data_IF_601696879991
#
_entry.id   IF_601696879991
#
_cell.length_a   1.000
_cell.length_b   1.000
_cell.length_c   1.000
_cell.angle_alpha   90.00
_cell.angle_beta   90.00
_cell.angle_gamma   90.00
#
_symmetry.space_group_name_H-M   'P 1'
#
loop_
_entity.id
_entity.type
_entity.pdbx_description
1 polymer ?
#
# COMPACT_ATOMS: atom_id res chain seq x y z
N UNK A 1 -100.07 1.99 -33.40
CA UNK A 1 -100.52 0.72 -34.53
C UNK A 1 -99.26 0.06 -34.63
N UNK A 2 -98.89 -0.86 -34.40
CA UNK A 2 -98.25 -1.82 -34.43
C UNK A 2 -96.63 -1.93 -34.89
N UNK A 3 -95.47 -2.63 -34.77
CA UNK A 3 -95.89 -4.04 -34.13
C UNK A 3 -94.36 -4.35 -34.33
N UNK A 4 -93.34 -4.45 -33.44
CA UNK A 4 -91.88 -5.79 -33.62
C UNK A 4 -92.49 -7.31 -34.27
N UNK A 5 -91.67 -8.36 -34.94
CA UNK A 5 -90.22 -8.20 -34.07
C UNK A 5 -89.09 -9.25 -35.07
N UNK A 6 -87.73 -9.65 -34.76
CA UNK A 6 -87.09 -10.65 -34.88
C UNK A 6 -86.02 -10.55 -36.01
N UNK A 7 -84.59 -10.46 -35.45
CA UNK A 7 -83.61 -11.78 -35.28
C UNK A 7 -83.01 -12.17 -36.63
N UNK A 8 -81.90 -11.98 -36.59
CA UNK A 8 -80.91 -12.91 -37.46
C UNK A 8 -79.54 -12.66 -37.17
N UNK A 9 -79.01 -12.83 -36.24
CA UNK A 9 -77.50 -14.05 -36.00
C UNK A 9 -76.34 -13.78 -37.15
N UNK A 10 -75.36 -12.88 -36.51
CA UNK A 10 -74.22 -13.22 -37.00
C UNK A 10 -73.48 -13.43 -37.91
N UNK A 11 -72.23 -13.29 -38.63
CA UNK A 11 -70.46 -13.21 -38.50
C UNK A 11 -70.03 -12.25 -39.46
N UNK A 12 -68.83 -11.36 -38.77
CA UNK A 12 -67.43 -11.21 -39.66
C UNK A 12 -67.38 -9.90 -40.61
N UNK A 13 -66.72 -9.19 -40.36
CA UNK A 13 -66.29 -8.24 -41.38
C UNK A 13 -65.50 -6.97 -40.38
N UNK A 14 -64.23 -6.93 -40.41
CA UNK A 14 -63.53 -6.02 -40.00
C UNK A 14 -63.76 -4.77 -40.29
N UNK A 15 -63.44 -3.99 -38.95
CA UNK A 15 -63.00 -2.81 -38.75
C UNK A 15 -61.85 -1.85 -38.42
N UNK A 16 -61.01 -1.52 -38.83
CA UNK A 16 -59.41 -0.67 -38.74
C UNK A 16 -60.18 0.10 -37.38
N UNK A 17 -59.69 0.13 -36.67
CA UNK A 17 -59.63 1.00 -35.26
C UNK A 17 -58.14 1.61 -35.34
N UNK A 18 -58.33 3.14 -35.49
CA UNK A 18 -57.19 4.00 -35.09
C UNK A 18 -57.01 3.68 -33.22
N UNK A 19 -56.41 3.12 -32.60
CA UNK A 19 -56.19 3.03 -31.03
C UNK A 19 -54.94 4.25 -30.95
N UNK A 20 -55.17 5.58 -30.29
CA UNK A 20 -54.09 6.32 -29.51
C UNK A 20 -53.72 5.49 -28.75
N UNK A 21 -52.28 5.39 -28.99
CA UNK A 21 -51.06 4.97 -28.02
C UNK A 21 -50.59 5.96 -27.22
N UNK A 22 -51.40 5.35 -25.90
CA UNK A 22 -51.26 5.77 -24.39
C UNK A 22 -49.55 5.11 -24.56
N UNK A 23 -48.78 6.43 -23.44
CA UNK A 23 -47.78 6.10 -23.08
C UNK A 23 -47.48 4.74 -22.43
N UNK A 24 -46.48 4.34 -22.93
CA UNK A 24 -45.86 2.86 -21.97
C UNK A 24 -44.67 3.43 -21.15
N UNK A 25 -44.97 2.71 -19.67
CA UNK A 25 -44.42 2.91 -18.62
C UNK A 25 -43.14 2.33 -19.28
N UNK A 26 -41.90 3.41 -19.19
CA UNK A 26 -40.54 2.99 -19.06
C UNK A 26 -40.03 1.61 -17.84
N UNK A 27 -39.84 0.81 -18.60
CA UNK A 27 -39.31 0.38 -17.44
C UNK A 27 -37.80 0.71 -16.64
N UNK A 28 -37.61 0.44 -15.28
CA UNK A 28 -36.35 1.24 -14.92
C UNK A 28 -35.19 0.58 -15.37
N UNK A 29 -34.37 1.01 -15.68
CA UNK A 29 -33.15 0.62 -16.33
C UNK A 29 -32.48 0.14 -14.86
N UNK A 30 -31.90 -0.90 -14.28
CA UNK A 30 -31.23 -1.46 -13.22
C UNK A 30 -29.43 -0.94 -13.75
N UNK A 31 -29.66 0.25 -12.96
CA UNK A 31 -28.04 0.79 -13.18
C UNK A 31 -27.51 -0.96 -11.58
N UNK A 32 -26.62 -1.43 -12.58
CA UNK A 32 -25.80 -2.16 -11.60
C UNK A 32 -25.37 -1.05 -10.10
N UNK A 33 -25.35 -0.85 -9.12
CA UNK A 33 -24.63 -0.11 -8.05
C UNK A 33 -23.28 -0.80 -7.34
N UNK A 34 -22.20 -0.34 -8.12
CA UNK A 34 -21.17 -0.93 -7.49
C UNK A 34 -20.98 -1.35 -5.67
N UNK A 35 -20.75 -2.28 -5.76
CA UNK A 35 -20.50 -2.86 -3.97
C UNK A 35 -19.73 -1.71 -2.76
N UNK A 36 -20.43 -1.01 -2.99
CA UNK A 36 -19.32 0.94 -2.16
C UNK A 36 -19.03 -0.38 -0.71
N UNK A 37 -18.22 -0.56 -0.17
CA UNK A 37 -17.84 -0.68 1.07
C UNK A 37 -18.13 0.51 2.02
N UNK A 38 -18.05 0.13 3.07
CA UNK A 38 -18.78 1.12 3.88
C UNK A 38 -17.44 1.28 5.15
N UNK A 39 -16.38 0.53 5.34
CA UNK A 39 -15.74 0.63 6.10
C UNK A 39 -14.02 0.94 5.50
N UNK A 40 -13.30 1.41 6.43
CA UNK A 40 -11.90 1.66 6.19
C UNK A 40 -10.89 0.07 5.94
N UNK A 41 -10.94 -0.20 4.82
CA UNK A 41 -9.92 -1.88 4.87
C UNK A 41 -8.87 -1.65 5.47
N UNK A 42 -8.12 -2.73 5.86
CA UNK A 42 -6.70 -3.02 6.75
C UNK A 42 -5.60 -2.08 6.37
N UNK A 43 -4.87 -1.88 7.20
CA UNK A 43 -3.81 -0.53 6.55
C UNK A 43 -2.73 -1.61 5.62
N UNK A 44 -2.90 -1.05 4.43
CA UNK A 44 -1.84 -2.15 3.00
C UNK A 44 -0.89 -0.45 3.01
N UNK A 45 0.24 -1.00 2.46
CA UNK A 45 1.61 0.26 2.19
C UNK A 45 2.51 -1.17 1.19
N UNK A 46 2.77 -0.15 0.22
CA UNK A 46 3.46 -0.73 -1.12
C UNK A 46 4.31 -0.94 -0.70
N UNK A 47 5.67 -1.71 -1.42
CA UNK A 47 6.87 -1.88 -0.74
C UNK A 47 8.14 -0.29 -1.36
N UNK A 48 7.27 0.82 -1.80
CA UNK A 48 7.64 2.15 -2.33
C UNK A 48 7.32 3.15 -1.16
N UNK A 49 6.73 2.39 0.05
CA UNK A 49 6.38 3.08 0.82
C UNK A 49 5.41 4.14 0.98
N UNK A 50 4.68 3.79 0.39
CA UNK A 50 3.44 4.36 -0.25
C UNK A 50 1.84 3.93 0.38
N UNK A 51 1.13 4.65 1.25
CA UNK A 51 -0.17 4.40 1.56
C UNK A 51 -0.83 3.88 0.78
N UNK A 52 -1.60 2.70 0.77
CA UNK A 52 -2.71 2.04 -0.47
C UNK A 52 -3.73 1.55 0.58
N UNK A 53 -3.56 2.04 1.47
CA UNK A 53 -5.54 1.57 2.72
C UNK A 53 -6.18 2.28 1.80
N UNK A 54 -7.25 1.47 1.65
CA UNK A 54 -8.63 1.48 0.95
C UNK A 54 -9.33 3.04 1.66
N UNK A 55 -9.59 3.80 0.43
CA UNK A 55 -10.48 4.84 1.17
C UNK A 55 -11.80 4.63 1.39
N UNK A 56 -12.39 5.36 2.31
CA UNK A 56 -13.56 4.82 2.24
C UNK A 56 -14.76 5.59 1.64
N UNK A 57 -15.86 5.60 1.32
CA UNK A 57 -17.27 6.10 0.30
C UNK A 57 -17.34 7.63 0.71
N UNK A 58 -16.62 7.80 2.02
CA UNK A 58 -17.21 9.04 2.84
C UNK A 58 -15.85 10.52 2.00
N UNK A 59 -14.58 9.92 2.35
CA UNK A 59 -13.17 10.30 1.89
C UNK A 59 -13.21 10.77 0.12
N UNK A 60 -13.88 9.97 -0.67
CA UNK A 60 -13.93 9.46 -1.73
C UNK A 60 -15.05 10.48 -2.41
N UNK A 61 -16.45 11.01 -1.47
CA UNK A 61 -17.37 11.87 -2.04
C UNK A 61 -16.78 13.48 -1.57
N UNK A 62 -16.08 12.93 -0.35
CA UNK A 62 -15.67 14.49 0.17
C UNK A 62 -14.80 15.30 -0.70
N UNK A 63 -13.93 14.43 -1.21
CA UNK A 63 -12.47 14.39 -2.19
C UNK A 63 -13.81 14.93 -3.92
N UNK A 64 -14.30 14.42 -4.23
CA UNK A 64 -15.19 14.46 -5.49
C UNK A 64 -15.93 16.11 -5.08
N UNK A 65 -16.11 16.47 -4.30
CA UNK A 65 -16.70 18.05 -4.27
C UNK A 65 -15.62 18.97 -5.03
N UNK A 66 -13.57 18.83 -5.13
CA UNK A 66 -12.50 19.37 -5.46
C UNK A 66 -12.40 18.85 -7.11
N UNK A 67 -13.44 18.41 -7.33
CA UNK A 67 -13.30 17.26 -8.93
C UNK A 67 -14.26 17.92 -10.19
N UNK A 68 -13.15 17.94 -11.22
CA UNK A 68 -14.20 18.43 -12.51
C UNK A 68 -15.37 17.14 -12.64
N UNK A 69 -16.49 17.49 -13.17
CA UNK A 69 -17.37 17.33 -13.62
C UNK A 69 -17.08 15.87 -14.93
N UNK A 70 -16.05 16.06 -15.31
CA UNK A 70 -15.49 15.03 -16.56
C UNK A 70 -14.67 14.05 -15.40
N UNK A 71 -13.64 15.00 -14.45
CA UNK A 71 -12.78 13.61 -13.36
C UNK A 71 -13.74 12.94 -13.13
N UNK A 72 -14.61 13.68 -12.61
CA UNK A 72 -15.37 12.45 -11.87
C UNK A 72 -16.59 11.36 -12.58
N UNK A 73 -16.65 11.96 -14.31
CA UNK A 73 -17.52 10.85 -15.31
C UNK A 73 -16.54 10.14 -15.61
N UNK A 74 -14.87 10.18 -15.44
CA UNK A 74 -14.11 9.21 -15.86
C UNK A 74 -13.65 8.14 -14.36
N UNK A 75 -13.46 8.76 -13.41
CA UNK A 75 -12.58 8.38 -12.02
C UNK A 75 -13.61 7.82 -11.24
N UNK A 76 -15.18 8.00 -11.31
CA UNK A 76 -16.21 7.07 -10.73
C UNK A 76 -17.24 6.48 -11.25
N UNK A 77 -17.43 6.79 -12.80
CA UNK A 77 -18.40 6.32 -13.58
C UNK A 77 -18.14 5.44 -14.53
N UNK A 78 -16.56 4.81 -14.73
CA UNK A 78 -15.44 4.43 -15.35
C UNK A 78 -15.51 5.16 -17.09
N UNK A 79 -15.90 6.33 -17.20
CA UNK A 79 -15.83 7.12 -18.14
C UNK A 79 -14.15 7.07 -19.28
N UNK A 80 -14.48 7.15 -20.44
CA UNK A 80 -13.29 7.38 -21.16
C UNK A 80 -13.21 8.78 -22.18
N UNK A 81 -12.13 9.59 -21.70
CA UNK A 81 -12.10 10.71 -22.83
C UNK A 81 -11.79 10.54 -24.36
N UNK A 82 -12.15 11.39 -25.21
CA UNK A 82 -12.22 11.63 -26.65
C UNK A 82 -10.46 11.60 -26.47
N UNK A 83 -9.94 10.28 -28.01
CA UNK A 83 -8.82 10.22 -28.11
C UNK A 83 -8.23 11.72 -28.61
N UNK A 84 -7.26 11.68 -28.30
CA UNK A 84 -6.42 13.34 -28.77
C UNK A 84 -6.90 14.64 -27.93
N UNK A 85 -7.52 14.42 -27.09
CA UNK A 85 -8.26 15.57 -26.43
C UNK A 85 -7.76 15.42 -24.67
N UNK A 86 -7.01 14.88 -24.24
CA UNK A 86 -6.30 14.73 -22.70
C UNK A 86 -5.29 15.63 -22.76
N UNK A 87 -4.69 16.42 -21.31
CA UNK A 87 -4.14 17.15 -21.48
C UNK A 87 -2.23 16.95 -21.20
N UNK A 88 -2.18 15.35 -20.29
CA UNK A 88 -1.11 14.61 -20.33
C UNK A 88 -0.91 13.65 -21.43
N UNK A 89 -0.98 13.83 -23.05
CA UNK A 89 -0.80 13.10 -23.56
C UNK A 89 0.87 13.08 -24.28
N UNK A 90 0.83 14.17 -24.47
CA UNK A 90 2.07 14.95 -25.10
C UNK A 90 2.87 16.06 -23.97
N UNK A 91 2.80 15.41 -22.39
CA UNK A 91 3.81 15.69 -21.46
C UNK A 91 5.14 14.76 -21.79
N UNK A 92 5.68 15.29 -21.56
CA UNK A 92 7.51 14.66 -21.70
C UNK A 92 8.06 15.31 -20.57
N UNK A 93 8.14 16.22 -19.38
CA UNK A 93 8.88 16.26 -18.79
C UNK A 93 8.85 14.83 -17.74
N UNK A 94 10.12 15.25 -16.90
CA UNK A 94 10.01 14.26 -15.86
C UNK A 94 9.60 14.47 -14.53
N UNK A 95 9.07 13.35 -13.59
CA UNK A 95 8.44 13.66 -12.78
C UNK A 95 7.35 12.42 -12.58
N UNK A 96 6.38 12.87 -12.02
CA UNK A 96 5.33 11.58 -11.20
C UNK A 96 4.09 11.94 -11.99
N UNK A 97 3.35 10.88 -12.00
CA UNK A 97 1.85 10.67 -12.41
C UNK A 97 0.71 10.55 -11.43
N UNK A 98 0.10 11.33 -10.64
CA UNK A 98 -0.62 10.53 -9.72
C UNK A 98 -2.25 10.85 -9.61
N UNK A 99 -2.88 9.50 -8.71
CA UNK A 99 -3.91 9.46 -9.02
C UNK A 99 -5.11 10.63 -8.61
N UNK A 100 -6.13 11.79 -9.32
CA UNK A 100 -6.12 13.00 -9.43
C UNK A 100 -7.28 12.80 -7.77
N UNK A 101 -7.94 11.56 -7.69
CA UNK A 101 -8.75 11.49 -6.47
C UNK A 101 -8.01 11.13 -5.24
N UNK A 102 -7.40 9.83 -5.53
CA UNK A 102 -6.79 9.91 -4.04
C UNK A 102 -5.04 10.75 -3.89
N UNK A 103 -4.87 11.09 -4.68
CA UNK A 103 -3.19 11.80 -4.87
C UNK A 103 -1.86 10.60 -4.90
N UNK A 104 -2.41 9.35 -4.99
CA UNK A 104 -1.17 8.19 -5.29
C UNK A 104 -0.38 8.04 -5.65
N UNK A 105 0.73 7.93 -5.85
CA UNK A 105 1.60 8.15 -7.27
C UNK A 105 1.45 7.16 -8.12
N UNK A 106 1.23 6.75 -9.37
CA UNK A 106 0.39 5.58 -9.84
C UNK A 106 1.33 5.31 -10.96
N UNK A 107 2.37 6.18 -11.63
CA UNK A 107 3.31 6.26 -12.39
C UNK A 107 4.31 7.36 -12.79
N UNK A 108 5.86 6.57 -13.16
CA UNK A 108 6.76 7.73 -13.43
C UNK A 108 6.97 8.30 -14.67
N UNK A 109 7.43 9.45 -15.16
CA UNK A 109 7.76 9.90 -16.41
C UNK A 109 8.39 8.80 -17.23
N UNK A 110 9.21 8.18 -16.32
CA UNK A 110 10.37 7.48 -17.31
C UNK A 110 9.89 5.95 -17.76
N UNK A 111 8.55 5.60 -17.35
CA UNK A 111 7.42 4.50 -18.16
C UNK A 111 6.78 4.99 -18.97
N UNK A 112 6.53 6.11 -19.17
CA UNK A 112 5.79 6.64 -20.38
C UNK A 112 6.25 6.83 -21.54
N UNK A 113 5.27 6.38 -22.59
CA UNK A 113 5.76 6.07 -23.85
C UNK A 113 4.22 6.21 -25.02
N UNK A 114 4.83 6.80 -26.42
CA UNK A 114 4.21 7.39 -27.31
C UNK A 114 3.28 5.72 -27.92
N UNK A 115 2.13 5.29 -27.53
CA UNK A 115 1.35 4.71 -28.07
C UNK A 115 0.66 4.71 -29.67
N UNK A 116 0.53 5.83 -29.60
CA UNK A 116 0.10 6.30 -31.09
C UNK A 116 -1.90 5.91 -30.70
N UNK A 117 -2.27 5.92 -29.67
CA UNK A 117 -3.61 6.09 -29.63
C UNK A 117 -4.45 7.22 -29.30
N UNK A 118 -3.41 7.78 -28.91
CA UNK A 118 -4.48 9.33 -28.43
C UNK A 118 -4.52 9.06 -27.10
N UNK A 119 -4.32 8.49 -26.05
CA UNK A 119 -4.32 8.06 -24.60
C UNK A 119 -2.77 8.07 -24.26
N UNK A 120 -2.44 9.03 -22.78
CA UNK A 120 -1.46 8.83 -22.27
C UNK A 120 -1.27 7.27 -21.85
N UNK A 121 0.24 6.90 -22.19
CA UNK A 121 0.42 5.39 -22.32
C UNK A 121 1.91 5.01 -21.35
N UNK A 122 1.93 4.42 -20.55
CA UNK A 122 2.95 3.70 -19.86
C UNK A 122 3.15 2.30 -19.89
N UNK A 123 4.67 1.22 -19.74
CA UNK A 123 4.81 0.28 -20.07
C UNK A 123 4.47 -0.44 -18.67
N UNK A 124 5.27 0.37 -17.19
CA UNK A 124 4.94 -0.71 -16.05
C UNK A 124 4.97 0.70 -14.83
N UNK A 125 4.02 0.29 -13.89
CA UNK A 125 2.88 1.19 -12.77
C UNK A 125 4.76 1.63 -11.70
N UNK A 126 3.98 2.93 -10.82
CA UNK A 126 5.35 3.02 -9.79
C UNK A 126 5.77 1.66 -9.07
N UNK A 127 4.91 1.19 -8.16
CA UNK A 127 4.85 0.38 -7.59
C UNK A 127 3.84 -0.95 -7.25
N UNK A 128 4.21 -2.11 -6.85
CA UNK A 128 3.11 -3.20 -7.08
C UNK A 128 2.40 -2.85 -5.78
N UNK A 129 0.72 -2.92 -6.38
CA UNK A 129 -0.33 -3.04 -5.56
C UNK A 129 -1.07 -1.05 -6.02
N UNK A 130 -0.51 -0.70 -6.06
CA UNK A 130 -0.70 1.39 -6.98
C UNK A 130 -1.93 0.56 -8.18
N UNK A 131 -1.83 -0.26 -8.74
CA UNK A 131 -2.75 -0.74 -9.99
C UNK A 131 -3.25 -1.81 -9.94
N UNK A 132 -4.58 -1.80 -9.90
CA UNK A 132 -5.72 -3.44 -9.58
C UNK A 132 -6.29 -3.17 -10.81
N UNK A 133 -6.31 -4.34 -11.22
CA UNK A 133 -7.05 -4.59 -12.31
C UNK A 133 -7.89 -5.92 -12.36
N UNK A 134 -8.99 -5.24 -13.11
CA UNK A 134 -10.09 -6.20 -13.00
C UNK A 134 -10.65 -6.13 -14.60
N UNK A 135 -11.55 -7.23 -14.63
CA UNK A 135 -12.13 -7.63 -15.92
C UNK A 135 -13.13 -6.74 -16.69
N UNK A 136 -12.83 -6.50 -17.34
CA UNK A 136 -14.05 -5.73 -18.10
C UNK A 136 -15.24 -6.37 -19.16
N UNK A 137 -16.81 -6.69 -18.83
CA UNK A 137 -16.72 -7.57 -19.87
C UNK A 137 -17.99 -6.27 -20.51
N UNK A 138 -17.94 -4.92 -20.28
CA UNK A 138 -18.93 -3.90 -21.20
C UNK A 138 -18.67 -4.02 -23.07
N UNK A 139 -19.94 -3.41 -23.35
CA UNK A 139 -19.75 -3.09 -25.01
C UNK A 139 -19.34 -4.51 -25.81
N UNK A 140 -19.52 -5.93 -25.10
CA UNK A 140 -19.91 -6.41 -25.99
C UNK A 140 -17.78 -7.36 -25.77
N UNK A 141 -17.17 -6.47 -25.55
CA UNK A 141 -15.77 -6.63 -25.03
C UNK A 141 -14.63 -7.38 -24.08
N UNK A 142 -13.96 -7.93 -23.63
CA UNK A 142 -12.91 -8.62 -22.93
C UNK A 142 -12.49 -7.33 -22.86
N UNK A 143 -11.65 -7.25 -21.81
CA UNK A 143 -10.76 -5.68 -21.83
C UNK A 143 -10.08 -6.16 -20.46
N UNK A 144 -9.10 -5.61 -19.82
CA UNK A 144 -8.52 -5.07 -18.40
C UNK A 144 -8.73 -3.83 -18.32
N UNK A 145 -9.93 -3.78 -17.64
CA UNK A 145 -9.93 -2.38 -16.55
C UNK A 145 -8.89 -2.26 -15.43
N UNK A 146 -7.89 -1.10 -15.80
CA UNK A 146 -7.07 -0.47 -14.36
C UNK A 146 -7.69 0.26 -13.51
N UNK A 147 -7.41 0.54 -12.55
CA UNK A 147 -8.01 1.04 -11.14
C UNK A 147 -6.82 1.60 -10.19
N UNK A 148 -6.70 2.75 -9.79
CA UNK A 148 -6.30 3.28 -8.90
C UNK A 148 -6.22 2.48 -7.11
N UNK A 149 -5.25 2.06 -6.60
CA UNK A 149 -5.11 0.54 -5.52
C UNK A 149 -5.40 0.89 -4.22
N UNK A 150 -5.85 2.05 -4.31
CA UNK A 150 -6.17 2.88 -2.84
C UNK A 150 -7.29 3.52 -3.03
N UNK A 151 -7.95 4.04 -3.96
CA UNK A 151 -9.14 4.76 -4.20
C UNK A 151 -10.16 3.87 -4.90
N UNK A 152 -9.84 3.20 -5.92
CA UNK A 152 -10.49 2.45 -6.75
C UNK A 152 -10.91 3.03 -7.83
N UNK A 153 -10.68 4.22 -8.03
CA UNK A 153 -11.21 5.39 -9.30
C UNK A 153 -10.42 4.61 -10.33
N UNK A 154 -11.27 4.67 -11.64
CA UNK A 154 -10.34 4.30 -12.87
C UNK A 154 -9.90 4.78 -13.57
N UNK A 155 -9.28 4.28 -14.31
CA UNK A 155 -8.22 5.09 -14.86
C UNK A 155 -8.04 4.60 -15.83
N UNK A 156 -8.23 4.00 -16.75
CA UNK A 156 -8.23 3.27 -17.86
C UNK A 156 -8.09 1.66 -18.36
N UNK A 157 -7.07 1.29 -19.12
CA UNK A 157 -7.14 0.15 -19.69
C UNK A 157 -5.87 -0.57 -19.86
N UNK A 158 -5.84 -1.94 -19.45
CA UNK A 158 -3.98 -2.56 -20.05
C UNK A 158 -4.48 -3.59 -21.28
N UNK A 159 -3.22 -3.37 -21.92
CA UNK A 159 -3.02 -4.45 -23.39
C UNK A 159 -2.03 -4.84 -23.11
N UNK A 160 -1.46 -5.96 -24.19
CA UNK A 160 -0.95 -7.20 -23.99
C UNK A 160 0.49 -6.55 -24.91
N UNK A 161 0.31 -5.30 -25.61
CA UNK A 161 1.09 -4.89 -26.85
C UNK A 161 2.18 -3.37 -26.80
N UNK A 162 2.53 -3.48 -25.57
CA UNK A 162 3.39 -2.54 -24.48
C UNK A 162 4.94 -3.08 -24.99
N UNK A 163 5.51 -1.89 -24.93
CA UNK A 163 6.97 -1.84 -25.41
C UNK A 163 7.72 -3.21 -24.27
N UNK A 164 8.82 -4.46 -24.23
CA UNK A 164 10.17 -4.40 -23.53
C UNK A 164 10.11 -3.34 -21.95
N UNK A 165 10.32 -3.45 -20.84
CA UNK A 165 10.63 -5.59 -20.80
C UNK A 165 9.46 -6.18 -20.18
N UNK A 166 8.27 -5.21 -20.02
CA UNK A 166 7.16 -5.92 -19.45
C UNK A 166 6.27 -6.44 -20.74
N UNK A 167 5.89 -5.97 -21.59
CA UNK A 167 5.13 -6.33 -22.64
C UNK A 167 3.85 -5.51 -22.62
N UNK A 168 3.65 -4.61 -21.53
CA UNK A 168 2.06 -4.27 -21.07
C UNK A 168 2.08 -2.94 -21.33
N UNK A 169 1.18 -2.52 -22.01
CA UNK A 169 0.43 -0.61 -22.60
C UNK A 169 -0.37 -0.69 -21.46
N UNK A 170 -0.24 -0.05 -20.29
CA UNK A 170 -1.67 0.64 -19.59
C UNK A 170 -1.79 2.02 -20.15
N UNK A 171 -3.42 2.36 -20.93
CA UNK A 171 -3.48 3.43 -21.63
C UNK A 171 -4.83 3.71 -20.29
N UNK A 172 -4.33 5.46 -20.56
CA UNK A 172 -4.87 5.91 -19.18
C UNK A 172 -5.87 7.28 -19.60
N UNK A 173 -6.82 7.78 -18.81
CA UNK A 173 -7.42 9.18 -19.35
C UNK A 173 -6.36 10.23 -18.51
N UNK A 174 -6.18 11.26 -18.97
CA UNK A 174 -5.61 12.61 -18.64
C UNK A 174 -6.16 12.68 -17.46
N UNK A 175 -6.96 13.19 -16.74
CA UNK A 175 -8.25 13.74 -16.38
C UNK A 175 -8.28 12.26 -14.84
N UNK A 176 -8.17 11.39 -15.04
CA UNK A 176 -7.53 10.59 -13.98
C UNK A 176 -6.44 10.77 -13.63
N UNK A 177 -5.35 11.35 -13.89
CA UNK A 177 -4.26 12.34 -13.11
C UNK A 177 -3.63 13.18 -12.95
N UNK A 178 -3.17 13.12 -12.47
CA UNK A 178 -2.39 14.79 -12.06
C UNK A 178 -0.86 14.83 -12.20
N UNK A 179 -0.33 15.63 -12.95
CA UNK A 179 1.10 15.58 -12.78
C UNK A 179 2.32 16.14 -11.87
N UNK A 180 3.20 16.09 -11.33
CA UNK A 180 4.24 16.56 -10.52
C UNK A 180 5.78 16.19 -10.96
N UNK A 181 6.31 17.59 -11.30
CA UNK A 181 7.80 17.47 -12.08
C UNK A 181 8.50 16.94 -11.34
N UNK A 182 9.78 16.66 -11.64
CA UNK A 182 10.75 16.82 -10.67
C UNK A 182 11.22 17.31 -9.82
N UNK A 183 11.26 17.29 -8.69
CA UNK A 183 11.72 18.27 -7.74
C UNK A 183 10.42 19.29 -7.05
N UNK A 184 9.39 18.53 -7.65
CA UNK A 184 8.28 19.75 -7.00
C UNK A 184 7.91 18.13 -5.65
N UNK A 185 7.51 18.95 -4.17
CA UNK A 185 7.02 18.07 -3.30
C UNK A 185 5.45 17.07 -4.28
N UNK A 186 5.57 15.85 -3.56
CA UNK A 186 4.27 14.97 -4.08
C UNK A 186 3.13 15.74 -2.86
N UNK A 187 2.01 15.36 -3.43
CA UNK A 187 0.85 15.86 -2.76
C UNK A 187 0.41 15.20 -1.48
N UNK A 188 0.52 16.42 -0.33
CA UNK A 188 -0.20 15.89 0.77
C UNK A 188 -1.07 14.74 0.54
N UNK A 189 -0.62 13.56 1.27
CA UNK A 189 -1.01 12.45 1.36
C UNK A 189 -0.81 11.42 0.52
N UNK A 190 -0.05 11.52 0.04
CA UNK A 190 0.44 10.56 -1.21
C UNK A 190 1.53 9.56 -0.33
N UNK A 191 2.47 10.24 0.76
CA UNK A 191 3.37 9.61 1.41
C UNK A 191 2.80 10.33 3.06
N UNK A 192 2.71 8.71 3.94
CA UNK A 192 2.88 9.34 5.17
C UNK A 192 4.02 10.12 5.87
N UNK A 193 3.72 10.77 6.44
CA UNK A 193 4.36 11.44 7.74
C UNK A 193 5.83 10.55 8.01
N UNK A 194 6.75 9.93 7.43
CA UNK A 194 7.12 8.66 8.06
C UNK A 194 8.67 9.48 9.27
N UNK A 195 8.56 8.86 10.06
CA UNK A 195 9.99 8.30 11.55
C UNK A 195 11.09 7.33 10.99
N UNK A 196 11.86 7.18 11.60
CA UNK A 196 12.91 6.26 11.43
C UNK A 196 13.65 5.78 13.09
N UNK A 197 13.15 4.58 13.31
CA UNK A 197 13.79 3.46 14.33
C UNK A 197 14.82 2.64 14.19
N UNK A 198 15.93 2.71 14.98
CA UNK A 198 17.19 1.84 15.13
C UNK A 198 17.06 0.78 15.87
N UNK A 199 17.09 -0.66 15.34
CA UNK A 199 17.02 -1.90 16.72
C UNK A 199 17.71 -3.00 16.17
N UNK A 200 19.01 -3.04 17.08
CA UNK A 200 19.62 -4.76 17.41
C UNK A 200 19.24 -5.61 18.13
N UNK A 201 18.93 -7.01 17.65
CA UNK A 201 18.60 -7.94 18.53
C UNK A 201 18.76 -9.34 18.21
N UNK A 202 20.01 -9.26 17.67
CA UNK A 202 20.73 -10.75 17.41
C UNK A 202 20.26 -10.68 15.61
N UNK A 203 20.55 -12.07 15.08
CA UNK A 203 20.31 -12.13 13.54
C UNK A 203 19.39 -11.41 12.99
N UNK A 204 19.68 -9.91 12.28
CA UNK A 204 18.99 -9.23 11.63
C UNK A 204 17.64 -9.66 10.77
N UNK A 205 17.75 -10.63 10.21
CA UNK A 205 16.69 -11.53 9.29
C UNK A 205 15.54 -11.88 9.85
N UNK A 206 15.42 -12.34 11.77
CA UNK A 206 14.65 -12.25 12.30
C UNK A 206 13.82 -10.57 12.50
N UNK A 207 14.79 -10.09 12.98
CA UNK A 207 14.04 -8.79 13.54
C UNK A 207 13.60 -7.91 12.51
N UNK A 208 14.04 -7.93 11.23
CA UNK A 208 13.67 -7.20 9.94
C UNK A 208 12.19 -7.95 9.55
N UNK A 209 12.23 -9.18 9.54
CA UNK A 209 10.83 -9.58 9.58
C UNK A 209 9.78 -9.62 10.20
N UNK A 210 10.18 -9.94 11.59
CA UNK A 210 9.52 -9.21 12.90
C UNK A 210 8.54 -7.44 12.38
N UNK A 211 9.44 -7.21 12.69
CA UNK A 211 9.12 -5.63 12.13
C UNK A 211 7.74 -5.48 11.04
N UNK A 212 8.77 -5.68 9.62
CA UNK A 212 8.02 -5.90 8.70
C UNK A 212 6.25 -6.32 8.74
N UNK A 213 6.18 -7.32 9.36
CA UNK A 213 4.51 -7.53 9.54
C UNK A 213 3.87 -6.56 10.14
N UNK A 214 4.34 -5.25 11.38
CA UNK A 214 3.57 -4.51 11.89
C UNK A 214 2.60 -3.58 11.12
N UNK A 215 1.24 -3.14 11.14
CA UNK A 215 1.00 -2.27 10.47
C UNK A 215 1.37 -0.98 11.02
N UNK A 216 1.88 0.17 10.39
CA UNK A 216 2.53 1.47 10.23
C UNK A 216 3.67 1.48 10.06
N UNK A 217 4.46 -0.26 10.23
CA UNK A 217 6.00 -0.37 9.36
C UNK A 217 5.84 0.25 8.15
N UNK A 218 6.48 0.75 7.46
CA UNK A 218 6.24 1.39 5.55
C UNK A 218 7.75 0.20 5.35
N UNK A 219 9.00 0.82 5.95
CA UNK A 219 10.30 -0.14 5.03
C UNK A 219 11.01 -0.78 6.28
N UNK A 220 11.62 -1.87 6.31
CA UNK A 220 12.68 -2.05 7.51
C UNK A 220 13.88 -3.09 6.48
N UNK A 221 15.27 -2.11 6.59
CA UNK A 221 16.52 -2.14 6.04
C UNK A 221 17.42 -3.18 6.89
N UNK A 222 17.77 -4.03 6.65
CA UNK A 222 18.81 -5.17 7.21
C UNK A 222 20.07 -4.02 6.87
N UNK A 223 21.24 -4.47 8.01
CA UNK A 223 22.32 -3.22 7.86
C UNK A 223 23.03 -3.43 9.07
N UNK A 224 24.31 -2.70 9.12
CA UNK A 224 25.47 -2.51 10.48
C UNK A 224 25.63 -0.90 11.13
N UNK A 225 25.50 -1.01 12.55
CA UNK A 225 25.73 0.22 13.05
C UNK A 225 26.65 -0.03 14.26
N UNK A 226 26.90 1.16 15.05
CA UNK A 226 27.86 1.72 15.83
C UNK A 226 28.92 1.16 15.99
N UNK A 227 29.22 0.37 14.70
CA UNK A 227 30.81 0.27 15.04
C UNK A 227 31.40 1.17 14.31
N UNK A 228 33.05 1.03 14.01
CA UNK A 228 33.92 1.95 13.75
C UNK A 228 34.60 2.26 12.31
N UNK A 229 34.01 0.79 11.26
CA UNK A 229 34.60 0.64 10.13
C UNK A 229 33.74 0.90 8.87
N UNK A 230 34.08 2.12 7.94
CA UNK A 230 33.22 2.52 6.97
C UNK A 230 32.77 1.42 6.12
N UNK A 231 31.53 1.40 5.78
CA UNK A 231 30.83 0.42 4.22
C UNK A 231 31.45 -1.03 4.84
N UNK A 232 31.32 -1.80 6.08
CA UNK A 232 31.49 -3.46 6.19
C UNK A 232 30.81 -4.41 5.34
N UNK A 233 31.47 -5.39 4.93
CA UNK A 233 30.64 -6.37 4.68
C UNK A 233 30.41 -7.37 5.35
N UNK A 234 29.86 -8.41 5.06
CA UNK A 234 28.97 -8.61 6.40
C UNK A 234 30.11 -10.14 6.17
N UNK A 235 30.53 -10.45 5.88
CA UNK A 235 31.90 -11.62 6.20
C UNK A 235 32.94 -10.57 6.95
N UNK A 236 33.61 -9.62 7.31
CA UNK A 236 34.31 -8.52 8.00
C UNK A 236 33.11 -8.55 9.27
N UNK A 237 31.95 -7.86 9.41
CA UNK A 237 31.05 -7.99 10.74
C UNK A 237 31.25 -9.21 11.42
N UNK A 238 30.83 -10.61 10.49
CA UNK A 238 31.15 -11.53 11.15
C UNK A 238 32.60 -11.67 11.98
N UNK A 239 33.29 -11.60 11.57
CA UNK A 239 34.63 -11.37 11.88
C UNK A 239 34.86 -11.26 13.39
N UNK A 240 33.68 -10.67 13.82
CA UNK A 240 33.82 -9.38 15.12
C UNK A 240 34.70 -8.62 15.26
N UNK A 241 35.32 -8.27 14.68
CA UNK A 241 36.88 -6.97 15.13
C UNK A 241 36.18 -5.22 14.59
N UNK A 242 34.52 -5.36 14.15
CA UNK A 242 34.24 -3.90 13.67
C UNK A 242 34.11 -3.21 14.41
N UNK A 243 33.20 -3.90 15.66
CA UNK A 243 32.33 -3.35 16.36
C UNK A 243 31.05 -2.79 16.02
N UNK A 244 30.36 -3.68 14.85
CA UNK A 244 29.07 -3.24 14.55
C UNK A 244 28.31 -3.92 15.43
N UNK A 245 26.91 -3.71 15.28
CA UNK A 245 25.97 -4.39 15.54
C UNK A 245 24.74 -5.04 13.92
N UNK A 246 24.87 -6.53 14.11
CA UNK A 246 23.34 -6.40 13.09
C UNK A 246 21.78 -5.85 13.48
N UNK A 247 21.86 -4.57 12.80
CA UNK A 247 20.97 -3.81 12.94
C UNK A 247 20.09 -3.77 11.90
N UNK A 248 18.57 -3.35 12.47
CA UNK A 248 17.77 -2.94 11.08
C UNK A 248 17.20 -1.49 11.29
N UNK A 249 16.88 -0.55 10.16
CA UNK A 249 16.72 0.49 10.28
C UNK A 249 14.72 0.58 9.38
N UNK A 250 14.10 0.82 10.50
CA UNK A 250 12.31 0.85 10.64
C UNK A 250 12.09 2.33 10.48
N UNK A 251 11.83 2.81 9.13
CA UNK A 251 10.70 3.23 8.39
C UNK A 251 9.40 3.34 8.93
N UNK A 252 8.42 3.90 10.01
CA UNK A 252 7.45 4.00 9.83
C UNK A 252 6.36 4.99 10.09
N UNK A 253 4.92 5.29 10.03
CA UNK A 253 4.23 5.74 10.21
C UNK A 253 3.39 6.30 11.69
N UNK A 254 4.17 7.54 12.22
CA UNK A 254 3.83 7.80 13.51
C UNK A 254 2.57 7.83 13.64
N UNK A 255 1.91 8.24 13.39
CA UNK A 255 0.25 8.63 13.57
C UNK A 255 -0.59 6.98 13.54
N UNK A 256 0.19 5.56 13.08
CA UNK A 256 -0.25 4.09 12.79
C UNK A 256 0.22 3.99 14.09
N UNK A 257 1.49 3.78 14.24
CA UNK A 257 2.61 3.23 15.14
C UNK A 257 3.59 4.27 15.74
N UNK A 258 3.20 4.40 17.34
CA UNK A 258 4.53 5.28 17.93
C UNK A 258 5.85 4.68 18.18
N UNK A 259 7.16 5.33 18.34
CA UNK A 259 8.52 4.59 18.37
C UNK A 259 8.18 4.24 20.00
N UNK A 260 7.41 4.35 21.09
CA UNK A 260 7.02 3.39 21.96
C UNK A 260 6.45 2.28 21.84
N UNK A 261 5.59 2.15 21.38
CA UNK A 261 5.16 0.94 21.03
C UNK A 261 6.02 -0.13 19.92
N UNK A 262 7.02 0.31 19.34
CA UNK A 262 8.21 -0.35 18.30
C UNK A 262 9.10 -0.75 19.30
N UNK A 263 9.80 0.37 19.99
CA UNK A 263 10.51 -0.13 21.71
C UNK A 263 9.53 -1.20 22.23
N UNK A 264 8.49 -1.62 22.71
CA UNK A 264 8.18 -2.28 23.57
C UNK A 264 7.65 -3.48 22.83
N UNK A 265 7.19 -3.48 21.71
CA UNK A 265 7.04 -4.65 20.41
C UNK A 265 9.03 -5.54 20.36
N UNK A 266 9.49 -4.97 20.49
CA UNK A 266 11.25 -4.85 20.06
C UNK A 266 11.68 -5.66 21.23
N UNK A 267 11.40 -4.93 22.54
CA UNK A 267 11.55 -6.17 24.36
C UNK A 267 11.62 -7.14 24.05
N UNK A 268 10.56 -7.60 23.53
CA UNK A 268 9.05 -9.15 23.07
C UNK A 268 9.75 -10.03 22.54
N UNK A 269 10.19 -8.99 21.15
CA UNK A 269 10.41 -10.10 19.54
C UNK A 269 12.03 -11.02 19.98
N UNK A 270 12.68 -10.78 21.15
CA UNK A 270 14.14 -11.64 21.28
C UNK A 270 14.34 -11.40 22.52
N UNK A 271 15.69 -11.67 23.08
CA UNK A 271 15.68 -11.99 24.54
C UNK A 271 16.61 -10.89 24.71
N UNK A 272 16.35 -9.67 25.29
CA UNK A 272 17.08 -8.46 25.67
C UNK A 272 18.08 -9.12 26.75
N UNK A 273 17.94 -9.96 27.43
CA UNK A 273 18.89 -10.28 28.59
C UNK A 273 20.22 -11.27 28.33
N UNK A 274 20.21 -11.51 27.09
CA UNK A 274 21.43 -12.04 26.64
C UNK A 274 22.71 -11.03 26.11
N UNK A 275 23.29 -10.78 26.78
CA UNK A 275 24.77 -10.20 26.26
C UNK A 275 25.21 -10.17 25.56
N UNK A 276 25.55 -9.71 24.50
CA UNK A 276 26.23 -10.18 23.33
C UNK A 276 26.19 -11.72 22.73
N UNK A 277 24.60 -11.77 22.97
CA UNK A 277 24.28 -13.35 22.29
C UNK A 277 23.06 -13.28 21.98
N UNK A 278 22.59 -13.78 20.83
CA UNK A 278 20.94 -14.03 20.54
C UNK A 278 20.66 -15.80 20.40
N UNK A 279 20.04 -16.34 21.31
CA UNK A 279 19.78 -17.86 21.40
C UNK A 279 21.37 -18.46 20.96
N UNK A 280 21.28 -19.12 19.78
CA UNK A 280 22.71 -19.75 19.19
C UNK A 280 23.38 -19.08 18.63
N UNK A 281 23.00 -17.60 18.28
CA UNK A 281 24.12 -17.00 17.67
C UNK A 281 25.15 -16.19 18.76
N UNK A 282 26.02 -15.99 18.90
CA UNK A 282 27.03 -15.49 19.89
C UNK A 282 27.95 -14.28 19.27
N UNK A 283 27.95 -13.37 19.67
CA UNK A 283 29.12 -12.35 19.37
C UNK A 283 28.76 -10.72 19.33
N UNK A 284 29.05 -9.69 19.70
CA UNK A 284 29.24 -8.39 19.98
C UNK A 284 28.35 -8.21 18.86
N UNK A 285 28.52 -8.61 17.78
CA UNK A 285 27.28 -8.25 16.60
C UNK A 285 26.15 -8.48 16.65
N UNK A 286 25.31 -9.57 17.53
CA UNK A 286 24.23 -10.20 18.04
C UNK A 286 23.86 -9.26 19.50
N UNK A 287 24.09 -8.09 19.82
CA UNK A 287 24.11 -7.67 20.80
C UNK A 287 22.28 -6.18 20.42
N UNK A 288 21.86 -6.89 21.73
CA UNK A 288 20.17 -6.11 22.38
C UNK A 288 20.95 -4.45 21.95
N UNK A 289 20.24 -3.72 21.09
CA UNK A 289 20.11 -2.41 20.96
C UNK A 289 19.35 -1.58 20.55
N UNK A 290 18.76 -0.40 21.10
CA UNK A 290 17.94 0.88 20.46
C UNK A 290 18.78 2.10 20.10
N UNK A 291 18.82 2.18 19.07
CA UNK A 291 19.68 3.62 18.52
C UNK A 291 18.70 4.29 18.13
N UNK A 292 18.90 6.05 19.03
CA UNK A 292 17.64 6.85 18.79
C UNK A 292 18.27 8.19 18.15
N UNK A 293 17.40 8.56 17.40
CA UNK A 293 17.64 9.57 16.60
C UNK A 293 16.81 10.69 17.25
N UNK A 294 17.22 11.56 17.93
CA UNK A 294 17.62 12.67 19.07
C UNK A 294 16.66 12.50 20.17
N UNK A 295 16.49 13.30 20.87
CA UNK A 295 16.25 13.35 22.32
C UNK A 295 14.98 12.97 22.85
N UNK A 296 14.19 12.87 21.97
CA UNK A 296 12.30 12.40 21.90
C UNK A 296 12.70 11.20 21.99
N UNK A 297 13.37 10.38 21.12
CA UNK A 297 13.02 8.90 20.68
C UNK A 297 13.97 8.37 22.08
N UNK A 298 15.21 8.90 22.25
CA UNK A 298 16.18 8.85 23.46
C UNK A 298 15.54 8.64 25.21
N UNK A 299 14.26 9.52 25.11
CA UNK A 299 13.31 10.03 26.35
C UNK A 299 12.29 8.42 26.30
N UNK A 300 11.71 8.67 25.06
CA UNK A 300 10.83 7.07 24.81
C UNK A 300 11.30 6.23 25.45
N UNK A 301 12.51 5.81 24.48
CA UNK A 301 12.94 4.40 24.96
C UNK A 301 13.73 4.42 25.89
N UNK A 302 14.05 5.16 27.18
CA UNK A 302 14.51 4.87 28.08
C UNK A 302 13.18 5.03 29.11
N UNK A 303 12.17 4.96 28.77
CA UNK A 303 11.17 5.18 29.52
C UNK A 303 10.23 3.65 29.59
N UNK A 304 10.22 3.36 28.07
CA UNK A 304 9.83 1.87 27.91
C UNK A 304 10.59 0.79 28.43
N UNK A 305 12.35 0.59 27.89
CA UNK A 305 12.83 -0.33 28.88
C UNK A 305 12.66 -0.01 30.47
N UNK A 306 12.51 1.11 31.18
CA UNK A 306 12.60 1.27 32.51
C UNK A 306 11.09 0.30 32.87
N UNK A 307 9.70 0.31 32.05
CA UNK A 307 8.71 -0.25 32.44
C UNK A 307 8.56 -2.00 32.05
N UNK A 308 9.52 -2.09 31.08
CA UNK A 308 9.83 -3.24 31.01
C UNK A 308 10.69 -3.97 31.98
N UNK A 309 11.57 -3.75 32.76
CA UNK A 309 12.66 -4.27 33.30
C UNK A 309 11.55 -4.23 34.48
N UNK A 310 10.44 -3.27 34.82
CA UNK A 310 10.11 -3.64 36.10
C UNK A 310 8.63 -4.54 36.03
N UNK A 311 8.90 -5.17 34.61
CA UNK A 311 7.49 -5.88 34.55
C UNK A 311 7.70 -7.69 34.88
N UNK A 312 6.78 -8.10 35.41
CA UNK A 312 7.08 -9.89 35.90
C UNK A 312 7.46 -10.47 34.72
N UNK A 313 7.34 -10.08 33.33
CA UNK A 313 8.06 -11.24 32.73
C UNK A 313 9.74 -11.22 32.89
N UNK A 314 10.23 -9.80 33.16
CA UNK A 314 11.50 -9.97 33.10
C UNK A 314 12.13 -9.83 34.72
N UNK A 315 11.33 -9.96 35.78
CA UNK A 315 11.23 -10.00 37.16
C UNK A 315 12.96 -10.80 37.08
N UNK A 316 13.33 -11.12 38.39
CA UNK A 316 15.32 -11.68 38.40
C UNK A 316 16.15 -11.37 37.09
N UNK A 317 15.89 -10.92 35.97
CA UNK A 317 16.22 -10.85 34.77
C UNK A 317 16.54 -9.49 34.50
N UNK A 318 18.24 -9.28 34.15
CA UNK A 318 18.71 -7.60 33.69
C UNK A 318 18.46 -7.86 32.54
N UNK A 319 18.13 -6.48 31.94
CA UNK A 319 18.22 -6.42 30.71
C UNK A 319 19.49 -5.41 29.93
N UNK A 320 20.38 -5.87 29.17
CA UNK A 320 21.24 -5.87 28.73
C UNK A 320 21.29 -4.70 27.49
N UNK A 321 20.25 -4.48 27.24
CA UNK A 321 20.38 -3.42 25.80
C UNK A 321 20.73 -2.44 26.44
N UNK A 322 21.78 -2.28 24.57
CA UNK A 322 22.23 -0.89 25.09
C UNK A 322 20.99 0.35 24.42
N UNK A 323 21.21 1.30 24.80
CA UNK A 323 20.69 3.01 24.58
C UNK A 323 21.87 3.93 24.34
N UNK A 324 21.71 3.90 23.07
CA UNK A 324 22.87 4.81 22.63
C UNK A 324 22.36 5.79 21.22
N UNK A 325 23.03 6.94 20.92
CA UNK A 325 22.14 7.75 19.69
C UNK A 325 23.06 6.58 18.58
N UNK A 326 22.05 6.74 17.64
CA UNK A 326 22.62 6.22 16.39
C UNK A 326 23.86 7.03 15.45
N UNK A 327 24.69 5.90 15.27
CA UNK A 327 25.34 6.14 14.42
C UNK A 327 25.56 6.17 12.81
N UNK A 328 26.35 6.46 11.74
CA UNK A 328 26.31 5.97 10.32
C UNK A 328 25.73 4.35 10.72
N UNK A 329 24.54 4.30 9.92
CA UNK A 329 23.94 3.12 9.42
C UNK A 329 24.26 2.49 8.17
N UNK A 330 25.07 1.08 7.70
CA UNK A 330 25.09 1.03 6.39
C UNK A 330 24.70 -0.10 6.10
N UNK A 331 23.89 -0.12 5.35
CA UNK A 331 22.77 -0.87 4.90
C UNK A 331 23.54 -2.84 4.24
N UNK A 332 22.94 -3.49 5.12
CA UNK A 332 23.66 -4.85 4.39
C UNK A 332 23.21 -4.92 2.85
N UNK A 333 24.33 -6.14 2.40
CA UNK A 333 24.34 -6.61 1.07
C UNK A 333 22.84 -7.09 0.10
N UNK A 334 21.95 -7.05 -0.85
CA UNK A 334 20.87 -7.24 -1.31
C UNK A 334 20.74 -8.56 -0.18
N UNK A 335 21.25 -9.30 -0.63
CA UNK A 335 20.93 -10.87 -0.38
C UNK A 335 20.67 -11.10 0.91
N UNK A 336 20.56 -10.14 2.06
CA UNK A 336 20.41 -10.43 3.42
C UNK A 336 18.86 -9.78 3.10
N UNK A 337 18.53 -8.83 2.31
CA UNK A 337 17.36 -7.88 2.58
C UNK A 337 16.21 -8.84 2.75
N UNK A 338 15.01 -8.80 3.24
CA UNK A 338 14.14 -9.50 3.38
C UNK A 338 14.29 -10.77 3.47
N UNK A 339 15.16 -11.65 3.54
CA UNK A 339 15.38 -12.63 3.68
C UNK A 339 14.58 -14.00 4.12
N UNK A 340 13.82 -13.59 5.38
CA UNK A 340 12.77 -14.54 5.99
C UNK A 340 11.40 -14.63 4.84
N UNK A 341 11.27 -13.81 4.07
CA UNK A 341 10.12 -13.17 3.05
C UNK A 341 10.56 -14.36 2.11
N UNK A 342 11.51 -14.18 1.57
CA UNK A 342 12.20 -14.50 0.45
C UNK A 342 12.48 -16.11 0.16
N UNK A 343 12.59 -16.61 1.51
CA UNK A 343 13.09 -18.50 1.83
C UNK A 343 12.59 -18.85 2.39
N UNK A 344 11.48 -18.47 3.30
CA UNK A 344 10.81 -18.89 4.44
C UNK A 344 11.52 -19.40 5.75
N UNK A 345 12.69 -19.41 5.92
CA UNK A 345 13.73 -19.73 6.68
C UNK A 345 13.38 -19.52 8.06
N UNK A 346 13.31 -20.35 8.94
CA UNK A 346 12.59 -20.24 10.45
C UNK A 346 13.65 -19.39 11.03
N UNK A 347 13.49 -18.30 12.32
CA UNK A 347 14.50 -17.89 12.81
C UNK A 347 13.95 -17.92 14.37
N UNK A 348 14.69 -17.24 15.20
CA UNK A 348 14.45 -17.77 16.89
C UNK A 348 13.93 -16.26 17.19
N UNK A 349 13.11 -15.80 16.68
CA UNK A 349 12.28 -14.11 17.30
C UNK A 349 10.71 -14.61 17.44
N UNK A 350 10.31 -13.97 18.75
CA UNK A 350 9.30 -14.35 18.97
C UNK A 350 7.87 -13.40 19.14
N UNK A 351 7.64 -13.30 17.74
CA UNK A 351 6.42 -12.80 17.16
C UNK A 351 5.32 -12.94 17.57
N UNK A 352 4.66 -13.69 18.30
CA UNK A 352 3.44 -13.95 18.79
C UNK A 352 3.88 -13.57 20.37
N UNK A 353 4.52 -13.46 21.39
CA UNK A 353 4.99 -12.80 22.44
C UNK A 353 5.28 -11.07 21.70
N UNK A 354 5.66 -10.18 21.17
CA UNK A 354 5.96 -9.15 20.46
C UNK A 354 4.49 -8.99 20.52
N UNK A 355 3.45 -9.43 19.79
CA UNK A 355 2.59 -8.73 19.63
C UNK A 355 1.27 -8.31 21.13
N UNK A 356 1.35 -9.75 21.30
CA UNK A 356 0.87 -9.80 22.81
C UNK A 356 1.30 -8.24 23.24
N UNK A 357 2.37 -8.00 23.67
CA UNK A 357 2.82 -7.05 24.59
C UNK A 357 2.51 -5.80 24.29
N UNK A 358 2.10 -5.62 23.00
CA UNK A 358 1.70 -4.65 22.38
C UNK A 358 0.69 -4.34 22.37
N UNK A 359 -0.36 -5.63 23.05
CA UNK A 359 -2.63 -5.77 22.78
C UNK A 359 -2.38 -6.00 21.00
N UNK A 360 -2.05 -6.17 20.33
CA UNK A 360 -2.41 -7.26 19.11
C UNK A 360 -2.07 -8.48 19.22
N UNK A 361 -3.08 -9.09 18.34
CA UNK A 361 -3.21 -10.54 18.34
C UNK A 361 -2.54 -11.34 16.93
N UNK A 362 -1.87 -12.13 17.08
CA UNK A 362 -0.72 -12.82 15.91
C UNK A 362 -1.84 -13.21 14.56
N UNK A 363 -2.90 -12.94 14.84
CA UNK A 363 -4.02 -13.41 13.72
C UNK A 363 -4.25 -12.61 12.79
N UNK A 364 -3.91 -10.77 13.97
CA UNK A 364 -4.19 -9.76 12.88
C UNK A 364 -3.00 -9.41 11.88
N UNK A 365 -2.06 -10.67 11.59
CA UNK A 365 -1.16 -10.63 10.55
C UNK A 365 -1.70 -11.59 10.03
N UNK A 366 -2.46 -12.13 9.48
CA UNK A 366 -2.80 -13.54 8.65
C UNK A 366 -3.45 -12.35 7.39
N UNK A 367 -3.29 -10.97 7.08
CA UNK A 367 -3.48 -10.18 6.06
C UNK A 367 -2.70 -9.98 4.90
N UNK A 368 -0.95 -10.58 5.26
CA UNK A 368 -0.84 -10.09 4.58
C UNK A 368 -0.35 -11.71 3.67
N UNK A 369 -1.12 -12.29 2.42
CA UNK A 369 -0.74 -13.48 2.04
C UNK A 369 0.43 -13.37 1.51
N UNK A 370 0.92 -14.71 2.04
CA UNK A 370 2.10 -15.00 1.88
C UNK A 370 1.96 -16.25 0.31
#
# INVERSE_FOLDING_TARGET
MSSLPVLGVFTAGTILSLALFSFNEERPVSTPTATINSEAGDSKFSSAGFDLTPWTKSQIEERCQDLTEEQIRITQASGTERPFCGTLLDNKKDGIYCCVVCRLPLFESTSKFTSGTGWPSFYRALAEGHIVEIEDKSHGMVRTEIRCGRCGAHLGHVFPDGPPPTGRRYCLNSEALEFYEEGDDLPEGAKPDAEIGYFAGGCFWGVEHGFALLPGVLDVVSGYQQGTVDRPEYKVVCAGTTGHAESVKVVFDPDIIDFGTLCKYFMYLHDPTQLNRQGPDRGTQYRSGIYTVGEKQLNTARQVLSEVQASEDFSGRQIVTELEAAKTFWAAEDYHQDYIAKTGRACHVNIPGALKAIGRNPTDLSSKGH
#
